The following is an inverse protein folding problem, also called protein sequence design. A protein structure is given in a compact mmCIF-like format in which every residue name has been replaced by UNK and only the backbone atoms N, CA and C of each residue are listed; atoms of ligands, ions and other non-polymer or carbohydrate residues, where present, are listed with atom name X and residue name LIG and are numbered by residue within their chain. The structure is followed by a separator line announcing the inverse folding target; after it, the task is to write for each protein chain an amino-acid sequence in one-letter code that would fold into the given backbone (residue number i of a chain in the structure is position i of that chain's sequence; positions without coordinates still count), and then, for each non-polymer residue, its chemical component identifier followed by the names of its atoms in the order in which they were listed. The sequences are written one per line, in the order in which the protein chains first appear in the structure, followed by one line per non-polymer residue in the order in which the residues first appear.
data_IF_688237383210
#
_entry.id   IF_688237383210
#
_cell.length_a   1.000
_cell.length_b   1.000
_cell.length_c   1.000
_cell.angle_alpha   90.00
_cell.angle_beta   90.00
_cell.angle_gamma   90.00
#
_symmetry.space_group_name_H-M   'P 1'
#
loop_
_entity.id
_entity.type
_entity.pdbx_description
1 polymer ?
#
# COMPACT_ATOMS: atom_id res chain seq x y z
N UNK A 1 -18.02 -4.66 -14.98
CA UNK A 1 -16.68 -4.73 -14.44
C UNK A 1 -15.56 -5.30 -15.46
N UNK A 2 -14.43 -4.39 -15.45
CA UNK A 2 -13.73 -4.75 -16.56
C UNK A 2 -12.44 -5.31 -15.65
N UNK A 3 -11.89 -6.16 -16.23
CA UNK A 3 -10.98 -7.33 -15.38
C UNK A 3 -9.96 -6.84 -16.56
N UNK A 4 -8.12 -6.05 -15.80
CA UNK A 4 -7.40 -6.18 -16.51
C UNK A 4 -6.22 -7.41 -15.68
N UNK A 5 -5.73 -7.60 -17.03
CA UNK A 5 -4.82 -8.98 -16.29
C UNK A 5 -3.08 -8.01 -16.38
N UNK A 6 -2.42 -7.50 -15.05
CA UNK A 6 -0.90 -7.29 -15.22
C UNK A 6 -0.14 -8.27 -15.80
N UNK A 7 -0.16 -9.58 -14.79
CA UNK A 7 0.65 -11.04 -14.84
C UNK A 7 -0.56 -11.86 -14.41
N UNK A 8 0.39 -12.94 -14.50
CA UNK A 8 -0.43 -13.95 -14.40
C UNK A 8 -0.63 -14.10 -12.71
N UNK A 9 -0.57 -13.51 -11.68
CA UNK A 9 -0.19 -13.26 -10.24
C UNK A 9 -1.11 -11.94 -9.94
N UNK A 10 -1.82 -11.19 -10.32
CA UNK A 10 -2.62 -10.09 -10.07
C UNK A 10 -3.39 -9.60 -11.39
N UNK A 11 -4.29 -8.94 -11.15
CA UNK A 11 -5.64 -8.15 -12.27
C UNK A 11 -6.03 -7.04 -11.06
N UNK A 12 -6.52 -6.53 -12.03
CA UNK A 12 -7.08 -4.73 -11.64
C UNK A 12 -8.55 -5.32 -12.16
N UNK A 13 -9.39 -4.95 -11.12
CA UNK A 13 -10.87 -4.74 -11.49
C UNK A 13 -11.16 -3.05 -11.50
N UNK A 14 -11.96 -2.95 -12.69
CA UNK A 14 -12.17 -1.71 -13.54
C UNK A 14 -13.98 -1.55 -13.44
N UNK A 15 -14.04 -0.66 -12.36
CA UNK A 15 -15.87 -0.64 -12.28
C UNK A 15 -15.25 1.27 -12.62
N UNK A 16 -17.13 1.53 -13.05
CA UNK A 16 -16.85 2.86 -13.58
C UNK A 16 -16.68 4.10 -12.48
N UNK A 17 -16.37 3.30 -11.28
CA UNK A 17 -15.90 4.52 -10.28
C UNK A 17 -14.49 4.29 -9.56
N UNK A 18 -14.22 3.08 -9.46
CA UNK A 18 -12.45 2.82 -9.39
C UNK A 18 -12.08 1.55 -9.33
N UNK A 19 -11.07 1.83 -9.37
CA UNK A 19 -9.54 0.44 -9.86
C UNK A 19 -9.80 -0.50 -8.69
N UNK A 20 -9.51 -1.41 -8.68
CA UNK A 20 -8.75 -2.09 -7.20
C UNK A 20 -7.73 -3.42 -8.01
N UNK A 21 -6.38 -3.40 -7.27
CA UNK A 21 -5.39 -4.23 -7.59
C UNK A 21 -5.67 -5.22 -6.47
N UNK A 22 -5.61 -6.46 -7.14
CA UNK A 22 -5.79 -7.44 -6.14
C UNK A 22 -4.64 -8.90 -7.01
N UNK A 23 -4.10 -9.13 -5.66
CA UNK A 23 -3.52 -10.27 -5.89
C UNK A 23 -3.05 -11.61 -4.77
N UNK A 24 -2.41 -12.87 -4.98
CA UNK A 24 -2.58 -13.68 -4.28
C UNK A 24 -0.72 -13.68 -3.69
N UNK A 25 0.30 -13.24 -4.66
CA UNK A 25 1.75 -13.45 -4.26
C UNK A 25 2.42 -12.22 -3.47
N UNK A 26 2.08 -10.80 -3.98
CA UNK A 26 2.51 -9.85 -3.01
C UNK A 26 1.80 -9.19 -1.91
N UNK A 27 1.89 -9.59 -1.01
CA UNK A 27 1.86 -9.01 0.52
C UNK A 27 1.40 -7.51 0.56
N UNK A 28 -0.06 -7.42 0.64
CA UNK A 28 -0.13 -5.20 0.64
C UNK A 28 -0.67 -5.74 2.24
N UNK A 29 -0.91 -4.33 3.48
CA UNK A 29 -1.50 -4.07 4.36
C UNK A 29 -1.57 -2.88 4.74
N UNK A 30 -2.97 -2.52 5.13
CA UNK A 30 -3.06 -1.03 5.63
C UNK A 30 -2.98 -0.91 7.46
N UNK A 31 -2.36 0.57 7.34
CA UNK A 31 -2.49 0.82 8.61
C UNK A 31 -3.14 2.39 8.86
N UNK A 32 -3.87 2.05 9.55
CA UNK A 32 -4.88 3.23 9.97
C UNK A 32 -4.33 4.24 10.95
N UNK A 33 -4.39 5.31 10.89
CA UNK A 33 -4.47 6.44 11.65
C UNK A 33 -5.76 6.72 13.08
N UNK A 34 -5.21 6.77 13.88
CA UNK A 34 -6.24 6.47 15.03
C UNK A 34 -5.75 7.03 16.14
N UNK A 35 -7.12 7.84 16.93
CA UNK A 35 -6.51 8.58 18.00
C UNK A 35 -5.57 9.71 18.15
N UNK A 36 -5.15 10.21 18.59
CA UNK A 36 -3.78 11.42 18.73
C UNK A 36 -2.46 10.97 17.68
N UNK A 37 -2.69 9.61 16.99
CA UNK A 37 -1.38 9.57 16.16
C UNK A 37 -1.66 10.00 14.59
N UNK A 38 -0.13 10.32 14.63
CA UNK A 38 -0.23 10.58 12.98
C UNK A 38 0.16 9.69 11.83
N UNK A 39 0.71 9.89 10.72
CA UNK A 39 1.09 9.03 9.57
C UNK A 39 1.98 8.46 9.80
N UNK A 40 3.37 9.97 9.96
CA UNK A 40 4.67 9.67 10.67
C UNK A 40 4.71 8.66 11.82
N UNK A 41 4.04 8.87 12.83
CA UNK A 41 4.22 8.12 13.95
C UNK A 41 4.32 6.71 13.68
N UNK A 42 3.08 6.53 12.59
CA UNK A 42 2.70 4.82 12.28
C UNK A 42 3.91 4.54 11.46
N UNK A 43 4.43 5.08 10.97
CA UNK A 43 6.03 5.24 10.01
C UNK A 43 7.24 4.50 11.19
N UNK A 44 7.23 5.15 12.24
CA UNK A 44 8.09 5.14 13.11
C UNK A 44 7.82 3.86 14.09
N UNK A 45 6.69 3.49 14.33
CA UNK A 45 6.36 2.71 15.00
C UNK A 45 6.08 1.35 14.31
N UNK A 46 6.12 1.27 12.80
CA UNK A 46 6.65 0.31 12.17
C UNK A 46 8.24 -0.05 11.82
N UNK A 47 9.07 0.72 11.99
CA UNK A 47 10.06 0.65 12.19
C UNK A 47 10.81 0.00 13.51
N UNK A 48 10.36 0.55 14.26
CA UNK A 48 10.56 -0.41 15.64
C UNK A 48 10.25 -2.01 15.73
N UNK A 49 9.07 -2.30 14.85
CA UNK A 49 8.68 -3.32 15.01
C UNK A 49 9.41 -4.30 14.26
N UNK A 50 9.82 -3.89 13.13
CA UNK A 50 11.12 -4.09 12.26
C UNK A 50 12.40 -4.63 12.35
N UNK A 51 12.87 -3.95 13.61
CA UNK A 51 14.04 -3.91 14.17
C UNK A 51 13.44 -4.89 15.79
N UNK A 52 12.74 -4.36 15.89
CA UNK A 52 12.52 -5.71 17.04
C UNK A 52 12.11 -7.12 17.13
N UNK A 53 11.49 -7.27 16.13
CA UNK A 53 11.36 -8.44 15.13
C UNK A 53 12.70 -9.68 14.04
N UNK A 54 13.15 -7.92 13.97
CA UNK A 54 14.39 -8.63 13.01
C UNK A 54 13.72 -9.18 11.90
N UNK A 55 13.20 -8.43 10.99
CA UNK A 55 12.27 -8.86 10.17
C UNK A 55 12.81 -9.27 8.81
N UNK A 56 12.95 -9.73 8.28
CA UNK A 56 14.04 -10.01 7.40
C UNK A 56 14.10 -10.12 5.60
N UNK A 57 12.91 -9.43 5.70
CA UNK A 57 13.02 -8.68 4.30
C UNK A 57 12.28 -7.20 3.97
N UNK A 58 12.38 -7.12 2.86
CA UNK A 58 11.88 -5.61 2.89
C UNK A 58 10.36 -5.20 2.82
N UNK A 59 10.62 -3.52 2.97
CA UNK A 59 8.76 -3.92 2.91
C UNK A 59 9.09 -2.02 2.18
N UNK A 60 7.83 -2.24 1.25
CA UNK A 60 7.91 -0.69 0.90
C UNK A 60 6.76 0.32 1.51
N UNK A 61 6.92 1.57 1.64
CA UNK A 61 5.80 1.79 2.37
C UNK A 61 4.97 3.39 1.71
N UNK A 62 4.10 3.30 2.01
CA UNK A 62 3.35 4.78 1.02
C UNK A 62 2.53 5.33 2.09
N UNK A 63 2.10 6.44 1.88
CA UNK A 63 1.20 7.31 2.56
C UNK A 63 -0.52 7.29 1.99
N UNK A 64 -1.12 6.61 2.57
CA UNK A 64 -2.33 6.50 1.59
C UNK A 64 -3.56 8.01 2.63
N UNK A 65 -4.86 8.11 2.40
CA UNK A 65 -5.45 8.77 3.03
C UNK A 65 -5.60 9.18 4.26
N UNK A 66 -5.67 8.45 5.12
CA UNK A 66 -5.84 7.85 6.18
C UNK A 66 -4.94 7.23 7.37
N UNK A 67 -3.71 6.65 6.34
CA UNK A 67 -2.62 6.08 6.97
C UNK A 67 -1.52 5.82 6.34
N UNK A 68 -0.93 4.65 6.11
CA UNK A 68 0.23 3.91 5.75
C UNK A 68 -0.26 2.73 5.02
N UNK A 69 0.40 2.39 3.39
CA UNK A 69 0.55 0.66 3.07
C UNK A 69 1.65 0.65 3.42
N UNK A 70 1.61 -0.93 3.05
CA UNK A 70 2.86 -1.74 2.89
C UNK A 70 2.67 -2.60 1.94
N UNK A 71 4.06 -2.16 1.49
CA UNK A 71 3.55 -4.03 0.28
C UNK A 71 5.18 -5.07 0.37
N UNK A 72 5.15 -5.83 0.58
CA UNK A 72 6.50 -6.84 0.68
C UNK A 72 6.69 -7.22 -1.23
N UNK A 73 7.83 -6.58 -1.41
CA UNK A 73 7.52 -7.21 -2.75
C UNK A 73 8.06 -8.73 -3.08
N UNK A 74 9.13 -8.72 -2.32
CA UNK A 74 9.96 -10.19 -2.42
C UNK A 74 9.85 -11.13 -1.30
N UNK A 75 9.04 -10.97 -0.41
CA UNK A 75 7.97 -11.82 0.24
C UNK A 75 6.62 -12.68 0.37
N UNK A 76 6.66 -13.97 0.31
CA UNK A 76 5.58 -14.14 0.29
C UNK A 76 5.32 -15.16 1.86
N UNK A 77 4.01 -15.26 1.96
CA UNK A 77 3.74 -15.89 3.37
C UNK A 77 3.23 -17.60 2.93
N UNK A 78 3.66 -18.94 3.11
CA UNK A 78 3.60 -19.91 2.96
C UNK A 78 2.06 -20.19 3.34
N UNK A 79 1.62 -19.83 4.29
CA UNK A 79 0.31 -20.01 4.90
C UNK A 79 -0.35 -18.72 5.20
N UNK A 80 -1.40 -18.94 5.44
CA UNK A 80 -2.93 -17.77 5.92
C UNK A 80 -1.72 -17.42 7.61
N UNK A 81 -1.44 -18.66 8.20
CA UNK A 81 -1.44 -18.36 9.79
C UNK A 81 0.29 -18.00 9.82
N UNK A 82 1.24 -18.09 9.06
CA UNK A 82 2.88 -17.43 8.78
C UNK A 82 2.42 -15.67 8.55
N UNK A 83 0.89 -15.39 7.69
CA UNK A 83 0.52 -14.19 7.32
C UNK A 83 -0.09 -13.55 8.69
N UNK A 84 -0.59 -14.16 9.40
CA UNK A 84 -1.36 -13.57 10.51
C UNK A 84 -0.21 -13.40 12.10
N UNK A 85 0.45 -14.26 11.54
CA UNK A 85 1.76 -13.84 12.84
C UNK A 85 2.53 -12.92 12.61
N UNK A 86 2.72 -12.84 11.27
CA UNK A 86 3.51 -11.41 10.97
C UNK A 86 2.24 -10.07 11.11
N UNK A 87 1.34 -10.52 11.16
CA UNK A 87 0.50 -9.08 11.08
C UNK A 87 -0.42 -8.62 12.11
N UNK A 88 0.15 -9.50 13.39
CA UNK A 88 -0.21 -9.39 14.67
C UNK A 88 1.18 -8.84 15.59
N UNK A 89 2.18 -8.87 15.23
CA UNK A 89 3.52 -7.86 15.54
C UNK A 89 3.56 -6.32 14.99
N UNK A 90 2.80 -6.17 13.94
CA UNK A 90 2.81 -4.81 13.42
C UNK A 90 1.48 -4.54 14.10
N UNK A 91 2.28 -2.86 14.94
CA UNK A 91 0.96 -1.88 15.30
C UNK A 91 0.22 -1.23 14.07
N UNK A 92 -0.52 -0.75 14.56
CA UNK A 92 -1.48 0.22 13.67
C UNK A 92 -2.71 -0.78 12.86
N UNK A 93 -2.71 -2.18 12.30
CA UNK A 93 -3.09 -2.45 11.40
C UNK A 93 -4.50 -2.44 11.72
N UNK A 94 -4.88 -2.14 10.28
CA UNK A 94 -6.82 -1.93 9.80
C UNK A 94 -6.86 -3.43 10.06
N UNK A 95 -7.66 -3.89 10.75
CA UNK A 95 -8.72 -5.05 11.28
C UNK A 95 -9.46 -5.52 10.37
N UNK A 96 -10.16 -4.15 10.05
CA UNK A 96 -11.35 -4.91 8.95
C UNK A 96 -10.68 -4.94 7.63
N UNK A 97 -9.25 -4.73 7.12
CA UNK A 97 -8.63 -4.84 5.97
C UNK A 97 -7.93 -6.33 6.28
N UNK A 98 -7.48 -6.88 7.13
CA UNK A 98 -7.15 -7.81 7.49
C UNK A 98 -7.91 -8.99 7.41
N UNK A 99 -9.64 -8.81 8.59
CA UNK A 99 -10.39 -9.53 8.29
C UNK A 99 -10.91 -9.63 6.90
N UNK A 100 -11.08 -9.21 5.68
CA UNK A 100 -11.37 -9.26 4.81
C UNK A 100 -10.44 -9.67 3.61
N UNK A 101 -9.08 -9.74 4.10
CA UNK A 101 -8.01 -10.53 3.55
C UNK A 101 -7.72 -11.82 3.85
N UNK A 102 -7.91 -11.96 4.98
CA UNK A 102 -7.96 -13.50 5.40
C UNK A 102 -8.91 -14.24 4.67
N UNK A 103 -10.11 -13.38 4.53
CA UNK A 103 -11.63 -14.66 4.18
C UNK A 103 -11.94 -14.64 2.62
N UNK A 104 -11.09 -13.40 1.92
CA UNK A 104 -10.66 -13.61 0.66
C UNK A 104 -9.77 -14.08 0.01
N UNK A 105 -8.64 -14.21 0.75
CA UNK A 105 -7.79 -14.82 0.77
C UNK A 105 -6.61 -14.20 -0.62
N UNK A 106 -6.74 -12.73 -0.63
CA UNK A 106 -6.25 -12.21 -2.27
C UNK A 106 -5.43 -11.16 -0.97
N UNK A 107 -4.40 -10.46 -1.83
CA UNK A 107 -3.93 -8.60 -1.05
C UNK A 107 -5.06 -7.90 -1.74
N UNK A 108 -5.28 -6.66 -1.79
CA UNK A 108 -6.33 -5.39 -2.22
C UNK A 108 -5.35 -4.28 -2.12
N UNK A 109 -5.11 -3.65 -3.29
CA UNK A 109 -5.29 -2.28 -2.81
C UNK A 109 -6.15 -0.99 -4.21
N UNK A 110 -6.38 -0.41 -3.80
CA UNK A 110 -7.32 0.59 -3.91
C UNK A 110 -6.24 1.49 -4.90
N UNK A 111 -6.50 1.51 -6.25
CA UNK A 111 -5.40 2.01 -7.55
C UNK A 111 -6.34 3.78 -7.57
N UNK A 112 -7.67 4.28 -7.32
CA UNK A 112 -8.25 4.87 -7.44
C UNK A 112 -8.82 5.59 -6.52
N UNK A 113 -9.01 7.43 -5.93
CA UNK A 113 -9.48 7.83 -5.10
C UNK A 113 -11.05 7.58 -4.91
N UNK A 114 -11.20 7.28 -3.78
CA UNK A 114 -12.80 7.37 -3.52
C UNK A 114 -13.34 8.40 -3.55
N UNK A 115 -14.96 8.40 -4.00
CA UNK A 115 -15.34 9.31 -4.95
C UNK A 115 -16.06 10.27 -3.58
N UNK A 116 -15.90 10.05 -2.36
CA UNK A 116 -15.95 10.62 -0.88
C UNK A 116 -15.04 11.74 -0.62
N UNK A 117 -13.79 11.82 -1.23
CA UNK A 117 -12.70 12.40 -1.69
C UNK A 117 -11.91 12.84 -2.96
N UNK A 118 -13.14 12.90 -3.90
CA UNK A 118 -12.60 13.60 -5.14
C UNK A 118 -13.04 15.40 -4.63
N UNK A 119 -11.84 16.45 -4.94
CA UNK A 119 -12.62 17.66 -4.98
C UNK A 119 -13.52 17.75 -5.77
N UNK A 120 -14.79 18.88 -5.24
CA UNK A 120 -15.93 18.79 -6.43
C UNK A 120 -15.99 19.75 -7.47
N UNK A 121 -14.33 19.95 -7.86
CA UNK A 121 -13.99 20.89 -9.15
C UNK A 121 -13.24 20.57 -10.20
N UNK A 122 -12.81 21.09 -11.15
CA UNK A 122 -11.57 20.96 -11.97
C UNK A 122 -10.46 20.39 -11.76
N UNK A 123 -9.89 20.33 -10.45
CA UNK A 123 -8.63 20.26 -10.08
C UNK A 123 -8.48 18.33 -10.57
N UNK A 124 -9.65 17.50 -9.86
CA UNK A 124 -9.43 16.05 -10.66
C UNK A 124 -9.22 15.89 -12.25
N UNK A 125 -10.13 17.01 -12.97
CA UNK A 125 -10.12 16.39 -14.63
C UNK A 125 -8.77 17.30 -14.78
N UNK A 126 -8.12 17.82 -13.84
CA UNK A 126 -7.00 18.44 -14.66
C UNK A 126 -6.02 17.60 -14.08
N UNK A 127 -6.20 16.92 -13.22
CA UNK A 127 -5.53 15.62 -12.81
C UNK A 127 -5.05 14.41 -14.06
N UNK A 128 -6.42 14.02 -14.29
CA UNK A 128 -6.53 13.19 -15.27
C UNK A 128 -6.03 13.76 -16.70
N UNK A 129 -6.07 14.97 -17.12
CA UNK A 129 -5.73 15.70 -18.66
C UNK A 129 -4.09 15.70 -18.29
N UNK A 130 -3.31 15.52 -17.21
CA UNK A 130 -1.90 15.48 -17.17
C UNK A 130 -1.39 14.06 -17.61
N UNK A 131 -2.38 13.18 -17.24
CA UNK A 131 -2.22 11.51 -17.12
C UNK A 131 -0.70 11.43 -16.34
N UNK A 132 -1.52 11.74 -15.07
CA UNK A 132 -0.29 11.93 -13.59
C UNK A 132 -0.44 10.57 -13.33
N UNK A 133 1.41 9.41 -13.00
CA UNK A 133 0.61 8.76 -12.07
C UNK A 133 0.26 8.56 -10.63
N UNK A 134 -0.21 7.39 -10.60
CA UNK A 134 -1.50 6.71 -9.23
C UNK A 134 -0.53 7.58 -8.18
N UNK A 135 0.56 7.68 -8.17
CA UNK A 135 1.61 8.13 -6.82
C UNK A 135 1.45 9.42 -6.38
N UNK A 136 0.70 10.00 -7.04
CA UNK A 136 0.99 11.69 -7.20
C UNK A 136 0.14 11.88 -6.21
N UNK A 137 -0.16 13.74 -5.73
CA UNK A 137 -0.95 14.32 -4.39
C UNK A 137 -2.63 13.73 -4.85
N UNK A 138 -3.06 13.42 -5.89
CA UNK A 138 -4.39 13.54 -6.15
C UNK A 138 -4.87 11.55 -5.74
N UNK A 139 -3.57 10.43 -6.29
CA UNK A 139 -3.39 9.21 -5.80
C UNK A 139 -4.10 8.65 -4.64
N UNK A 140 -3.64 7.67 -4.54
CA UNK A 140 -3.84 6.90 -3.14
C UNK A 140 -3.21 6.26 -2.51
N UNK A 141 -2.00 6.65 -3.00
CA UNK A 141 -0.43 6.65 -2.32
C UNK A 141 0.62 7.24 -2.82
N UNK A 142 1.25 7.76 -1.82
CA UNK A 142 2.30 8.58 -1.90
C UNK A 142 3.86 7.33 -1.81
N UNK A 143 4.60 7.32 -2.01
CA UNK A 143 6.02 6.48 -1.66
C UNK A 143 6.59 7.23 -0.89
N UNK A 144 7.00 6.49 0.53
CA UNK A 144 7.66 6.87 1.79
C UNK A 144 9.19 6.77 1.38
N UNK A 145 9.57 4.82 1.27
CA UNK A 145 10.63 4.50 1.19
C UNK A 145 10.70 2.83 1.45
N UNK A 146 11.70 2.47 1.28
CA UNK A 146 11.68 1.05 2.04
C UNK A 146 12.37 0.89 3.25
N UNK A 147 11.96 0.31 4.04
CA UNK A 147 12.38 -0.47 5.27
C UNK A 147 13.47 -1.46 4.72
N UNK A 148 14.97 -1.79 5.70
CA UNK A 148 15.59 -2.59 5.54
C UNK A 148 15.18 -3.83 5.96
N UNK A 149 15.62 -4.99 5.98
CA UNK A 149 16.32 -5.72 6.60
C UNK A 149 16.43 -5.64 7.52
N UNK A 150 16.01 -6.49 9.42
CA UNK A 150 16.72 -6.59 10.30
C UNK A 150 16.52 -5.08 10.91
N UNK A 151 17.37 -4.06 10.32
CA UNK A 151 17.26 -2.98 10.91
C UNK A 151 16.06 -1.97 10.91
N UNK A 152 15.30 -1.94 9.98
CA UNK A 152 14.58 -1.32 9.39
C UNK A 152 14.52 0.26 9.20
N UNK A 153 16.20 0.45 8.99
CA UNK A 153 16.21 1.56 8.11
C UNK A 153 15.21 1.48 6.88
N UNK A 154 14.72 3.46 6.28
CA UNK A 154 14.27 3.74 5.38
C UNK A 154 15.19 3.98 4.51
N UNK A 155 15.65 3.30 3.27
CA UNK A 155 15.94 3.84 2.49
C UNK A 155 14.77 4.95 1.55
N UNK A 156 15.14 6.30 0.98
CA UNK A 156 14.45 6.67 0.36
C UNK A 156 14.79 6.60 -1.51
N UNK A 157 14.12 5.93 -1.89
CA UNK A 157 14.25 5.64 -3.18
C UNK A 157 13.19 6.45 -4.19
N UNK A 158 12.58 7.55 -3.74
CA UNK A 158 11.33 8.72 -4.40
C UNK A 158 11.97 8.95 -5.61
N UNK A 159 13.39 9.35 -5.89
CA UNK A 159 13.25 9.73 -7.05
C UNK A 159 13.78 8.60 -8.18
N UNK A 160 14.28 7.27 -7.69
CA UNK A 160 14.59 6.59 -8.37
C UNK A 160 13.26 5.69 -9.36
N UNK A 161 12.22 5.69 -8.02
CA UNK A 161 11.09 4.96 -8.22
C UNK A 161 9.96 6.10 -9.26
N UNK A 162 10.17 7.33 -8.93
CA UNK A 162 9.52 8.45 -10.12
C UNK A 162 10.26 8.09 -11.14
N UNK A 163 11.69 8.24 -11.83
CA UNK A 163 11.87 8.06 -12.87
C UNK A 163 11.41 6.83 -13.70
N UNK A 164 11.38 6.11 -13.08
CA UNK A 164 10.78 4.37 -13.55
C UNK A 164 9.63 4.80 -13.84
N UNK A 165 8.60 5.56 -13.41
CA UNK A 165 7.11 5.77 -13.32
C UNK A 165 6.86 6.88 -14.61
N UNK A 166 7.72 7.71 -14.67
CA UNK A 166 8.24 8.29 -16.03
C UNK A 166 8.42 8.13 -17.42
N UNK A 167 9.19 7.07 -17.17
CA UNK A 167 9.91 6.02 -18.40
C UNK A 167 8.72 5.23 -18.74
N UNK A 168 7.42 5.12 -18.53
CA UNK A 168 6.37 4.28 -18.22
C UNK A 168 5.57 4.77 -19.18
#
# INVERSE_FOLDING_TARGET
FKVSIWNDEAYVIDNERFEVLTTTHMPIFDFDRHGGFRKGDIVLDLQKAWKTYAIPFTARLYYTANGVRMILPSHQFATQEDMLEFAVRMPHMDQLYLKYTLQSKVYRARLTVKPARIPKRSSFLKFERIGVCPTNKFAVTTYIGTLQPVTGQIVDMHQYEYSLYREK
#
